data_IF_746399061651
#
_entry.id   IF_746399061651
#
_cell.length_a   1.000
_cell.length_b   1.000
_cell.length_c   1.000
_cell.angle_alpha   90.00
_cell.angle_beta   90.00
_cell.angle_gamma   90.00
#
_symmetry.space_group_name_H-M   'P 1'
#
loop_
_entity.id
_entity.type
_entity.pdbx_description
1 polymer ?
#
# COMPACT_ATOMS: atom_id res chain seq x y z
N UNK A 1 -8.21 4.66 21.82
CA UNK A 1 -7.47 2.94 21.71
C UNK A 1 -6.16 3.55 20.53
N UNK A 2 -4.99 3.13 21.44
CA UNK A 2 -3.63 3.52 20.24
C UNK A 2 -3.30 1.68 19.85
N UNK A 3 -2.56 2.10 18.95
CA UNK A 3 -1.84 0.70 17.96
C UNK A 3 -1.12 -0.10 18.66
N UNK A 4 -1.69 -1.43 18.87
CA UNK A 4 -0.81 -2.06 19.44
C UNK A 4 0.35 -2.54 19.04
N UNK A 5 0.89 -3.57 19.97
CA UNK A 5 2.20 -4.39 19.77
C UNK A 5 2.49 -5.68 18.43
N UNK A 6 0.49 -6.45 18.94
CA UNK A 6 0.13 -7.55 18.31
C UNK A 6 -0.06 -6.50 16.17
N UNK A 7 -0.67 -5.37 16.40
CA UNK A 7 -0.49 -4.53 15.14
C UNK A 7 0.37 -4.60 13.92
N UNK A 8 1.36 -3.66 15.23
CA UNK A 8 2.43 -3.86 14.80
C UNK A 8 3.13 -5.13 14.09
N UNK A 9 3.18 -5.93 15.13
CA UNK A 9 3.87 -7.07 14.68
C UNK A 9 3.28 -7.87 13.53
N UNK A 10 2.18 -7.97 12.76
CA UNK A 10 1.15 -8.35 11.60
C UNK A 10 1.91 -7.54 10.93
N UNK A 11 2.16 -6.23 10.59
CA UNK A 11 1.91 -5.46 9.51
C UNK A 11 3.83 -5.99 9.49
N UNK A 12 4.84 -5.69 10.40
CA UNK A 12 6.38 -5.75 10.35
C UNK A 12 6.39 -7.52 9.56
N UNK A 13 5.44 -8.27 9.96
CA UNK A 13 5.49 -9.89 8.96
C UNK A 13 4.52 -10.13 8.01
N UNK A 14 3.98 -9.10 7.68
CA UNK A 14 3.47 -8.85 6.30
C UNK A 14 4.24 -8.28 5.52
N UNK A 15 5.07 -7.84 5.50
CA UNK A 15 6.30 -6.75 5.03
C UNK A 15 7.26 -7.77 4.58
N UNK A 16 7.55 -8.15 5.59
CA UNK A 16 8.78 -9.40 5.32
C UNK A 16 7.91 -10.33 4.12
N UNK A 17 7.14 -10.97 4.39
CA UNK A 17 6.42 -11.72 3.47
C UNK A 17 6.77 -11.16 1.95
N UNK A 18 6.03 -9.78 2.03
CA UNK A 18 6.11 -9.13 0.59
C UNK A 18 7.04 -9.03 -0.45
N UNK A 19 8.19 -8.62 0.61
CA UNK A 19 9.66 -8.43 0.10
C UNK A 19 10.45 -9.67 -0.59
N UNK A 20 9.96 -10.72 -0.26
CA UNK A 20 9.67 -12.00 -1.23
C UNK A 20 9.93 -12.31 -2.54
N UNK A 21 8.82 -11.80 -3.03
CA UNK A 21 8.38 -11.69 -3.93
C UNK A 21 8.02 -10.42 -4.68
N UNK A 22 8.55 -9.49 -4.87
CA UNK A 22 7.54 -8.11 -5.00
C UNK A 22 7.50 -8.05 -6.28
N UNK A 23 8.39 -8.34 -7.64
CA UNK A 23 7.28 -8.43 -8.97
C UNK A 23 6.03 -9.15 -8.88
N UNK A 24 5.82 -10.20 -8.02
CA UNK A 24 4.53 -10.90 -7.69
C UNK A 24 3.22 -9.98 -7.12
N UNK A 25 3.60 -9.41 -6.47
CA UNK A 25 2.80 -8.92 -5.15
C UNK A 25 2.73 -7.33 -5.30
N UNK A 26 3.15 -6.25 -6.42
CA UNK A 26 2.95 -5.33 -7.12
C UNK A 26 2.12 -5.62 -8.29
N UNK A 27 2.21 -6.95 -8.92
CA UNK A 27 1.32 -7.16 -9.68
C UNK A 27 -0.29 -7.30 -9.53
N UNK A 28 -0.20 -7.86 -8.32
CA UNK A 28 -1.11 -7.73 -7.35
C UNK A 28 -1.87 -7.22 -7.12
N UNK A 29 -1.42 -6.31 -6.34
CA UNK A 29 -1.71 -5.04 -5.71
C UNK A 29 -1.99 -3.99 -7.10
N UNK A 30 -1.80 -3.98 -7.63
CA UNK A 30 -2.04 -2.61 -8.86
C UNK A 30 -3.46 -3.74 -9.12
N UNK A 31 -3.49 -4.99 -9.63
CA UNK A 31 -4.75 -5.95 -10.25
C UNK A 31 -6.36 -5.67 -9.95
N UNK A 32 -5.71 -5.82 -8.35
CA UNK A 32 -6.65 -5.82 -7.50
C UNK A 32 -7.16 -3.97 -6.89
N UNK A 33 -6.48 -3.06 -7.31
CA UNK A 33 -6.48 -1.42 -7.13
C UNK A 33 -7.90 -1.61 -8.88
N UNK A 34 -7.44 -1.98 -9.74
CA UNK A 34 -7.99 -1.68 -11.21
C UNK A 34 -9.15 -2.31 -11.31
N UNK A 35 -9.39 -3.66 -10.85
CA UNK A 35 -11.02 -4.16 -10.13
C UNK A 35 -11.64 -3.70 -9.60
N UNK A 36 -11.46 -3.03 -7.67
CA UNK A 36 -11.83 -2.05 -7.61
C UNK A 36 -12.69 -0.91 -7.68
N UNK A 37 -11.19 -0.25 -8.96
CA UNK A 37 -11.72 1.02 -9.21
C UNK A 37 -10.74 1.26 -11.03
N UNK A 38 -12.05 0.38 -12.18
CA UNK A 38 -11.06 0.68 -13.39
C UNK A 38 -10.48 2.42 -13.78
N UNK A 39 -11.09 3.09 -13.13
CA UNK A 39 -10.79 4.50 -13.99
C UNK A 39 -9.59 5.27 -13.12
N UNK A 40 -9.24 4.13 -12.15
CA UNK A 40 -7.81 4.71 -11.23
C UNK A 40 -7.05 4.47 -12.31
N UNK A 41 -7.02 3.70 -13.52
CA UNK A 41 -5.93 3.64 -14.46
C UNK A 41 -5.64 4.68 -14.96
N UNK A 42 -5.99 5.50 -15.32
CA UNK A 42 -5.98 6.73 -16.08
C UNK A 42 -4.74 7.79 -15.08
N UNK A 43 -4.90 7.52 -13.72
CA UNK A 43 -4.08 8.19 -12.79
C UNK A 43 -2.45 7.84 -12.82
N UNK A 44 -2.16 6.60 -12.96
CA UNK A 44 -1.11 5.87 -12.71
C UNK A 44 -0.56 6.66 -14.20
N UNK A 45 0.46 7.34 -14.38
CA UNK A 45 1.43 8.08 -15.84
C UNK A 45 1.63 6.43 -16.50
N UNK A 46 2.17 5.85 -15.90
CA UNK A 46 2.95 4.57 -16.27
C UNK A 46 2.13 3.31 -16.58
N UNK A 47 0.92 3.13 -16.07
CA UNK A 47 -0.23 2.41 -16.78
C UNK A 47 -1.01 2.34 -17.65
N UNK A 48 -1.13 3.73 -17.39
CA UNK A 48 -2.25 4.83 -18.19
C UNK A 48 -2.32 4.16 -20.14
N UNK A 49 -1.13 3.64 -20.41
CA UNK A 49 -1.02 4.43 -22.04
C UNK A 49 -0.99 2.43 -22.27
N UNK A 50 -1.13 1.29 -21.34
CA UNK A 50 -0.69 0.36 -21.50
C UNK A 50 -1.78 -0.75 -21.42
N UNK A 51 -2.37 -1.59 -22.53
CA UNK A 51 -3.48 -2.12 -22.38
C UNK A 51 -3.88 -3.45 -21.05
N UNK A 52 -2.81 -3.70 -21.07
CA UNK A 52 -2.62 -4.32 -19.62
C UNK A 52 -1.71 -4.13 -18.32
N UNK A 53 -1.31 -4.21 -17.40
CA UNK A 53 -0.54 -3.99 -16.00
C UNK A 53 0.87 -4.28 -16.84
N UNK A 54 1.80 -3.28 -16.78
CA UNK A 54 3.04 -3.70 -17.21
C UNK A 54 4.11 -4.50 -16.75
N UNK A 55 4.09 -5.81 -16.98
CA UNK A 55 5.22 -6.69 -16.06
C UNK A 55 6.62 -5.61 -16.00
N UNK A 56 7.26 -6.26 -15.06
CA UNK A 56 8.69 -5.78 -14.15
C UNK A 56 8.57 -4.18 -14.90
N UNK A 57 7.74 -3.10 -14.41
CA UNK A 57 8.07 -1.89 -14.72
C UNK A 57 8.61 -0.89 -13.67
N UNK A 58 9.70 -0.48 -13.50
CA UNK A 58 10.20 -0.27 -12.54
C UNK A 58 9.90 1.32 -12.04
N UNK A 59 8.55 1.55 -12.35
CA UNK A 59 7.68 3.11 -12.05
C UNK A 59 6.57 2.03 -10.97
N UNK A 60 6.27 1.17 -11.49
CA UNK A 60 4.84 0.58 -11.35
C UNK A 60 5.22 -0.33 -9.64
N UNK A 61 6.84 -0.92 -9.82
CA UNK A 61 7.29 -1.53 -8.25
C UNK A 61 7.87 -0.62 -7.69
N UNK A 62 8.57 0.70 -8.27
CA UNK A 62 8.93 1.16 -6.82
C UNK A 62 7.72 2.24 -6.02
N UNK A 63 6.76 2.51 -6.42
CA UNK A 63 5.62 2.80 -6.52
C UNK A 63 4.62 1.76 -5.28
N UNK A 64 4.69 0.36 -5.59
CA UNK A 64 4.03 -0.64 -5.27
C UNK A 64 5.00 -0.59 -3.20
N UNK A 65 6.08 -0.82 -4.29
CA UNK A 65 7.48 -0.73 -2.72
C UNK A 65 6.96 0.68 -1.47
N UNK A 66 6.92 1.90 -1.91
CA UNK A 66 6.87 2.93 -1.28
C UNK A 66 5.33 2.96 -0.56
N UNK A 67 4.68 2.34 -0.96
CA UNK A 67 2.94 2.15 -0.46
C UNK A 67 3.32 1.24 1.02
N UNK A 68 3.99 0.18 0.92
CA UNK A 68 3.70 -1.26 1.71
C UNK A 68 4.97 -0.37 2.41
N UNK A 69 6.37 -0.27 2.21
CA UNK A 69 7.44 0.17 3.06
C UNK A 69 6.66 1.25 4.09
N UNK A 70 6.65 2.58 3.16
CA UNK A 70 5.81 4.07 4.14
C UNK A 70 5.01 3.07 5.09
N UNK A 71 4.14 2.18 4.38
CA UNK A 71 2.66 1.68 5.59
C UNK A 71 3.20 1.14 6.65
N UNK A 72 4.52 -0.05 6.57
CA UNK A 72 4.86 -0.62 7.58
C UNK A 72 6.28 0.62 8.53
N UNK A 73 6.47 1.59 8.19
CA UNK A 73 7.21 2.74 8.79
C UNK A 73 6.03 3.35 9.62
N UNK A 74 4.87 3.98 9.26
CA UNK A 74 3.66 4.19 9.92
C UNK A 74 3.83 3.87 10.98
N UNK A 75 3.26 2.15 10.75
CA UNK A 75 2.64 1.44 12.13
C UNK A 75 3.41 1.15 13.02
N UNK A 76 4.78 1.37 13.01
CA UNK A 76 6.03 1.21 13.84
C UNK A 76 6.18 2.71 14.33
N UNK A 77 5.84 4.10 13.61
CA UNK A 77 5.67 4.95 14.19
C UNK A 77 4.48 5.37 14.97
N UNK A 78 3.44 5.03 14.87
CA UNK A 78 2.23 5.14 16.04
C UNK A 78 2.00 4.15 16.93
N UNK A 79 2.68 3.41 16.90
CA UNK A 79 3.46 2.16 18.09
C UNK A 79 4.20 2.78 19.50
N UNK A 80 5.32 3.39 18.16
CA UNK A 80 6.46 3.63 19.45
C UNK A 80 6.13 5.60 19.67
N UNK A 81 5.59 5.88 18.62
CA UNK A 81 6.11 7.41 19.51
C UNK A 81 4.06 8.25 19.62
N UNK A 82 3.28 7.09 18.91
CA UNK A 82 1.70 8.03 18.82
C UNK A 82 1.49 8.33 17.82
N UNK A 83 2.23 8.97 16.46
CA UNK A 83 1.98 10.03 15.84
C UNK A 83 3.00 8.92 14.79
N UNK A 84 2.60 9.66 13.66
CA UNK A 84 3.18 9.35 12.15
C UNK A 84 3.89 10.72 12.23
N UNK A 85 5.39 10.85 12.03
CA UNK A 85 5.94 11.53 11.76
C UNK A 85 6.97 11.21 10.36
N UNK A 86 6.29 12.01 9.16
CA UNK A 86 7.16 12.32 7.90
C UNK A 86 7.60 13.68 7.63
N UNK A 87 9.17 13.49 7.48
CA UNK A 87 9.69 14.89 6.97
C UNK A 87 9.09 15.89 5.81
N UNK A 88 9.04 16.78 6.50
CA UNK A 88 7.96 18.14 5.39
C UNK A 88 8.54 17.95 4.69
N UNK A 89 9.83 17.94 3.63
CA UNK A 89 9.72 17.79 2.47
C UNK A 89 9.08 16.89 1.63
N UNK A 90 9.28 15.92 2.27
CA UNK A 90 8.78 14.74 1.38
C UNK A 90 7.41 14.47 1.79
N UNK A 91 6.77 15.26 2.22
CA UNK A 91 5.53 15.57 3.10
C UNK A 91 4.26 16.26 1.42
N UNK A 92 5.36 17.06 1.46
CA UNK A 92 4.96 17.96 0.53
C UNK A 92 5.11 17.75 -0.94
N UNK A 93 6.23 16.61 -1.14
CA UNK A 93 6.47 16.45 -2.24
C UNK A 93 5.30 15.30 -2.64
N UNK A 94 5.07 14.34 -1.77
CA UNK A 94 4.09 13.42 -1.78
C UNK A 94 2.60 14.32 -1.92
N UNK A 95 2.21 15.29 -1.36
CA UNK A 95 1.28 15.72 -1.34
C UNK A 95 0.87 16.45 -3.18
N UNK A 96 1.67 16.89 -3.05
CA UNK A 96 2.15 17.63 -4.90
C UNK A 96 1.85 16.61 -6.12
N UNK A 97 2.48 15.59 -6.00
CA UNK A 97 2.50 14.39 -6.34
C UNK A 97 0.81 13.61 -6.76
N UNK A 98 0.81 13.44 -5.61
CA UNK A 98 -1.39 12.93 -5.73
C UNK A 98 -2.06 13.79 -6.07
N UNK A 99 -2.06 14.88 -5.85
CA UNK A 99 -3.00 16.28 -6.30
C UNK A 99 -2.85 16.31 -7.62
N UNK A 100 -2.11 16.19 -8.01
CA UNK A 100 -1.65 16.82 -9.88
C UNK A 100 -1.97 15.52 -10.56
N UNK A 101 -2.34 14.12 -9.78
CA UNK A 101 -2.85 13.09 -10.35
C UNK A 101 -4.09 12.93 -9.98
N UNK A 102 -4.92 13.62 -9.45
CA UNK A 102 -6.12 13.90 -9.54
C UNK A 102 -6.93 13.03 -8.41
N UNK A 103 -5.58 12.22 -7.40
CA UNK A 103 -5.91 11.77 -6.06
C UNK A 103 -7.22 12.64 -5.18
N UNK A 104 -7.89 11.58 -4.79
CA UNK A 104 -9.03 12.09 -4.02
C UNK A 104 -9.25 10.67 -2.54
N UNK A 105 -9.94 11.12 -1.84
CA UNK A 105 -10.15 10.55 -0.72
C UNK A 105 -10.92 9.05 -1.00
N UNK A 106 -11.78 9.03 -1.86
CA UNK A 106 -11.93 7.52 -2.09
C UNK A 106 -11.16 6.53 -2.66
N UNK A 107 -9.41 7.18 -3.57
CA UNK A 107 -8.69 6.63 -4.22
C UNK A 107 -8.16 6.08 -3.07
N UNK A 108 -7.93 6.87 -1.81
CA UNK A 108 -7.45 5.96 -0.54
C UNK A 108 -8.22 4.61 0.08
N UNK A 109 -9.13 4.64 0.41
CA UNK A 109 -10.23 3.76 0.59
C UNK A 109 -9.55 2.29 -0.58
N UNK A 110 -9.71 2.65 -2.14
CA UNK A 110 -9.72 1.25 -2.73
C UNK A 110 -8.13 0.84 -2.86
N UNK A 111 -7.55 1.85 -2.40
CA UNK A 111 -5.63 1.40 -2.15
C UNK A 111 -5.47 0.56 -0.96
N UNK A 112 -6.27 1.03 0.29
CA UNK A 112 -6.39 0.08 1.20
C UNK A 112 -6.76 -1.43 1.20
N UNK A 113 -8.04 -0.87 0.71
CA UNK A 113 -8.71 -2.38 0.49
C UNK A 113 -7.79 -3.40 -0.23
N UNK A 114 -7.45 -2.86 -1.28
CA UNK A 114 -6.14 -3.47 -2.61
C UNK A 114 -5.02 -3.82 -1.84
N UNK A 115 -4.55 -3.20 -0.53
CA UNK A 115 -3.62 -3.76 0.07
C UNK A 115 -3.69 -4.52 1.14
N UNK A 116 -4.90 -4.48 1.92
CA UNK A 116 -5.14 -5.49 2.82
C UNK A 116 -5.64 -6.94 2.28
N UNK A 117 -6.17 -6.73 1.27
CA UNK A 117 -6.23 -7.60 0.08
C UNK A 117 -4.87 -8.75 -0.34
N UNK A 118 -4.22 -7.70 -0.73
CA UNK A 118 -2.41 -8.46 -0.99
C UNK A 118 -2.03 -8.95 0.28
N UNK A 119 -2.22 -8.75 1.30
CA UNK A 119 -1.71 -9.02 2.66
C UNK A 119 -2.18 -10.19 2.84
N UNK A 120 -3.42 -10.12 3.00
CA UNK A 120 -4.88 -11.51 3.41
C UNK A 120 -4.13 -12.55 2.43
N UNK A 121 -3.64 -12.84 1.24
CA UNK A 121 -2.96 -13.83 0.65
C UNK A 121 -1.56 -14.53 1.24
N UNK A 122 -0.83 -13.57 2.06
CA UNK A 122 0.02 -14.23 2.68
C UNK A 122 0.58 -13.91 3.79
N UNK A 123 -0.94 -13.65 4.36
CA UNK A 123 -0.84 -14.14 6.19
C UNK A 123 -1.61 -15.75 5.97
N UNK A 124 -1.24 -16.66 6.65
CA UNK A 124 -1.75 -17.90 6.77
C UNK A 124 -3.07 -17.66 7.30
N UNK A 125 -4.58 -18.77 6.65
CA UNK A 125 -5.64 -18.03 7.45
C UNK A 125 -6.00 -18.48 8.85
N UNK A 126 -5.27 -19.15 9.45
CA UNK A 126 -4.89 -19.50 10.84
C UNK A 126 -4.56 -17.92 11.57
N UNK A 127 -3.94 -17.09 11.19
CA UNK A 127 -3.54 -15.80 11.56
C UNK A 127 -4.23 -14.60 11.41
N UNK A 128 -5.23 -14.91 10.16
CA UNK A 128 -5.99 -13.52 9.62
C UNK A 128 -6.96 -13.18 11.10
N UNK A 129 -7.24 -11.81 11.32
CA UNK A 129 -8.40 -11.83 12.53
C UNK A 129 -8.94 -10.69 12.05
N UNK A 130 -10.02 -9.79 12.88
CA UNK A 130 -10.59 -9.10 12.74
C UNK A 130 -9.55 -7.54 12.84
N UNK A 131 -8.89 -7.62 14.02
CA UNK A 131 -7.67 -6.86 14.03
C UNK A 131 -6.92 -5.87 12.45
N UNK A 132 -6.33 -7.04 11.96
CA UNK A 132 -6.23 -7.05 10.84
C UNK A 132 -7.02 -5.95 10.03
N UNK A 133 -7.91 -6.17 9.96
CA UNK A 133 -9.10 -5.28 9.15
C UNK A 133 -8.67 -3.73 9.62
N UNK A 134 -8.53 -3.92 10.83
CA UNK A 134 -8.14 -2.77 11.53
C UNK A 134 -7.03 -1.69 11.80
N UNK A 135 -5.86 -2.17 10.97
CA UNK A 135 -4.55 -1.68 11.10
C UNK A 135 -4.71 -0.89 10.03
#
# INVERSE_FOLDING_TARGET
MGFTKMQEGLVKESWEVLKQDIPHFTLRFFSLILEIAPGAKNMFSFVRESEEIPQNNPKLKAHAIKVFKMTCESAIQLREKGEVVVADTTLKYLSTVHVKSGVKDPHFEVVKEALLRTIEEVIREEKWNEEMNNT
#
